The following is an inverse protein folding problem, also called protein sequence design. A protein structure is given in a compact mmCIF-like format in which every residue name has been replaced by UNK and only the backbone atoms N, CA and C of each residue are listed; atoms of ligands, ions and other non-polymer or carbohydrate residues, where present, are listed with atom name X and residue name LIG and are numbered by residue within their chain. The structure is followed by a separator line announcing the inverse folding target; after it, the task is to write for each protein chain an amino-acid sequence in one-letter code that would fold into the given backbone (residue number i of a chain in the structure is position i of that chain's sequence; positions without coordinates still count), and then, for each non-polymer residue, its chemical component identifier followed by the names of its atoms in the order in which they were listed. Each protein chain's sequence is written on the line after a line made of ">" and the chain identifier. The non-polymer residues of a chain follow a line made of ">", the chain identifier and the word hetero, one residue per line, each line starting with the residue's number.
data_IF_090067467951
#
_entry.id   IF_090067467951
#
_cell.length_a   1.000
_cell.length_b   1.000
_cell.length_c   1.000
_cell.angle_alpha   90.00
_cell.angle_beta   90.00
_cell.angle_gamma   90.00
#
_symmetry.space_group_name_H-M   'P 1'
#
loop_
_entity.id
_entity.type
_entity.pdbx_description
1 polymer ?
#
# COMPACT_ATOMS: atom_id res chain seq x y z
N UNK A 1 5.30 -11.38 -20.56
CA UNK A 1 6.61 -12.32 -20.23
C UNK A 1 7.26 -11.30 -19.23
N UNK A 2 7.09 -9.77 -19.15
CA UNK A 2 7.52 -8.44 -18.84
C UNK A 2 6.63 -8.31 -17.37
N UNK A 3 5.54 -8.39 -17.59
CA UNK A 3 4.82 -8.60 -16.01
C UNK A 3 5.09 -9.48 -15.53
N UNK A 4 5.67 -11.16 -15.05
CA UNK A 4 6.12 -11.90 -14.49
C UNK A 4 7.00 -11.63 -13.71
N UNK A 5 8.15 -10.88 -14.39
CA UNK A 5 9.61 -10.85 -13.98
C UNK A 5 9.34 -9.99 -13.03
N UNK A 6 8.67 -8.82 -13.32
CA UNK A 6 8.77 -7.52 -12.62
C UNK A 6 7.73 -7.95 -11.26
N UNK A 7 6.64 -8.92 -11.38
CA UNK A 7 6.11 -9.26 -10.04
C UNK A 7 6.91 -10.42 -9.50
N UNK A 8 7.57 -11.06 -9.91
CA UNK A 8 8.51 -12.23 -9.12
C UNK A 8 9.71 -11.03 -8.24
N UNK A 9 9.87 -9.94 -8.85
CA UNK A 9 10.71 -8.93 -8.04
C UNK A 9 10.25 -8.50 -6.93
N UNK A 10 8.75 -7.99 -7.13
CA UNK A 10 8.25 -7.02 -6.28
C UNK A 10 7.80 -8.27 -5.02
N UNK A 11 7.69 -9.84 -5.38
CA UNK A 11 7.78 -10.60 -4.30
C UNK A 11 8.90 -10.86 -3.01
N UNK A 12 10.17 -10.89 -3.85
CA UNK A 12 11.19 -10.66 -2.80
C UNK A 12 11.34 -9.22 -2.48
N UNK A 13 10.37 -8.25 -2.43
CA UNK A 13 10.08 -7.01 -1.77
C UNK A 13 9.46 -6.96 -0.63
N UNK A 14 8.48 -8.36 -0.84
CA UNK A 14 7.56 -7.93 0.45
C UNK A 14 7.87 -8.33 1.72
N UNK A 15 9.17 -8.66 2.01
CA UNK A 15 9.78 -9.05 3.46
C UNK A 15 10.54 -8.29 3.68
N UNK A 16 11.11 -7.34 3.05
CA UNK A 16 12.16 -6.10 3.18
C UNK A 16 12.40 -5.18 1.96
N UNK A 17 11.92 -3.85 1.62
CA UNK A 17 11.99 -3.04 2.57
C UNK A 17 10.05 -2.47 3.52
N UNK A 18 9.99 -2.05 4.48
CA UNK A 18 8.97 -1.58 4.80
C UNK A 18 7.89 -0.53 3.58
N UNK A 19 8.48 -0.05 3.03
CA UNK A 19 7.60 0.66 1.86
C UNK A 19 8.03 0.87 0.36
N UNK A 20 7.28 -0.12 -0.01
CA UNK A 20 7.46 -1.06 -1.38
C UNK A 20 6.23 -0.14 -2.90
N UNK A 21 7.60 1.23 -3.23
CA UNK A 21 7.18 2.35 -4.18
C UNK A 21 6.94 2.06 -5.51
N UNK A 22 5.99 1.80 -6.21
CA UNK A 22 5.77 1.42 -7.31
C UNK A 22 5.43 2.99 -8.07
N UNK A 23 7.07 3.34 -8.95
CA UNK A 23 6.71 4.52 -9.40
C UNK A 23 7.10 4.10 -11.08
N UNK A 24 5.82 4.93 -11.94
CA UNK A 24 6.17 4.69 -13.48
C UNK A 24 4.76 6.01 -14.20
N UNK A 25 4.68 5.76 -15.43
CA UNK A 25 3.70 6.37 -16.14
C UNK A 25 2.08 5.84 -16.00
N UNK A 26 1.52 6.47 -16.07
CA UNK A 26 -0.16 6.47 -16.08
C UNK A 26 0.09 5.10 -17.13
N UNK A 27 -1.31 4.44 -16.86
CA UNK A 27 -1.06 3.17 -17.36
C UNK A 27 -0.10 1.88 -17.56
N UNK A 28 0.68 2.15 -17.08
CA UNK A 28 2.11 1.30 -16.91
C UNK A 28 1.61 0.04 -16.43
N UNK A 29 0.20 -0.30 -15.71
CA UNK A 29 0.01 -1.31 -15.12
C UNK A 29 -0.01 -1.54 -13.79
N UNK A 30 0.41 -0.50 -12.71
CA UNK A 30 0.64 -0.78 -11.33
C UNK A 30 -0.33 -1.19 -10.55
N UNK A 31 -1.83 -0.46 -10.42
CA UNK A 31 -2.82 -0.88 -10.18
C UNK A 31 -3.00 -2.18 -10.04
N UNK A 32 -2.85 -2.76 -12.10
CA UNK A 32 -2.50 -4.32 -11.80
C UNK A 32 -1.66 -5.41 -10.95
N UNK A 33 -0.25 -4.65 -11.13
CA UNK A 33 0.73 -5.47 -10.17
C UNK A 33 0.28 -5.38 -8.93
N UNK A 34 -0.42 -4.25 -8.09
CA UNK A 34 -0.82 -3.93 -6.76
C UNK A 34 -1.90 -4.91 -6.77
N UNK A 35 -2.83 -5.30 -7.38
CA UNK A 35 -3.96 -6.30 -7.13
C UNK A 35 -3.72 -7.39 -7.47
N UNK A 36 -2.54 -7.92 -8.77
CA UNK A 36 -2.03 -8.97 -8.51
C UNK A 36 -1.20 -9.50 -7.19
N UNK A 37 -0.51 -8.61 -6.29
CA UNK A 37 0.54 -9.07 -5.19
C UNK A 37 -1.20 -8.87 -3.96
N UNK A 38 -1.79 -8.33 -4.07
CA UNK A 38 -2.95 -8.42 -3.09
C UNK A 38 -3.29 -9.88 -3.03
N UNK A 39 -3.63 -10.04 -4.46
CA UNK A 39 -4.42 -11.44 -4.44
C UNK A 39 -3.71 -13.00 -4.19
N UNK A 40 -1.79 -12.53 -4.52
CA UNK A 40 -1.32 -13.49 -4.68
C UNK A 40 -0.79 -13.78 -2.53
N UNK A 41 -1.04 -12.86 -2.03
CA UNK A 41 -0.92 -12.79 -0.31
C UNK A 41 -2.17 -13.50 -0.46
N UNK A 42 -3.27 -13.10 -0.24
CA UNK A 42 -4.89 -14.05 -0.38
C UNK A 42 -4.65 -15.61 -0.29
N UNK A 43 -4.22 -15.73 -1.45
CA UNK A 43 -3.99 -17.15 -1.97
C UNK A 43 -2.88 -18.12 -0.76
N UNK A 44 -1.85 -17.05 -0.32
CA UNK A 44 -1.00 -17.79 0.40
C UNK A 44 -1.41 -17.55 1.67
N UNK A 45 -2.17 -17.37 2.16
CA UNK A 45 -3.02 -17.70 3.48
C UNK A 45 -2.98 -16.26 4.30
N UNK A 46 -2.93 -15.28 4.00
CA UNK A 46 -2.38 -13.87 4.91
C UNK A 46 -4.32 -13.81 5.09
N UNK A 47 -4.17 -13.57 6.35
CA UNK A 47 -5.61 -13.27 6.81
C UNK A 47 -6.30 -12.11 6.33
N UNK A 48 -7.82 -11.95 5.78
CA UNK A 48 -8.23 -10.88 5.23
C UNK A 48 -8.41 -9.41 5.47
N UNK A 49 -7.99 -9.84 7.08
CA UNK A 49 -8.02 -8.54 8.10
C UNK A 49 -6.72 -7.93 8.22
N UNK A 50 -5.81 -8.44 7.83
CA UNK A 50 -4.35 -8.30 7.47
C UNK A 50 -3.97 -7.47 6.03
N UNK A 51 -5.15 -7.74 5.07
CA UNK A 51 -4.90 -7.22 3.70
C UNK A 51 -5.59 -6.09 3.18
N UNK A 52 -5.27 -4.61 3.12
CA UNK A 52 -6.17 -3.16 2.81
C UNK A 52 -5.42 -2.93 1.70
N UNK A 53 -6.70 -2.11 0.56
CA UNK A 53 -6.38 -1.67 -0.54
C UNK A 53 -7.23 -0.36 -0.12
N UNK A 54 -6.43 0.61 -0.40
CA UNK A 54 -6.85 2.31 -0.40
C UNK A 54 -6.51 2.40 -1.95
N UNK A 55 -7.81 3.34 -2.45
CA UNK A 55 -7.84 4.13 -3.94
C UNK A 55 -8.26 5.57 -3.69
N UNK A 56 -6.57 6.53 -4.00
CA UNK A 56 -7.15 8.19 -3.92
C UNK A 56 -7.53 8.19 -4.84
N UNK A 57 -8.27 7.73 -6.04
CA UNK A 57 -9.25 8.56 -7.03
C UNK A 57 -10.33 8.26 -6.36
N UNK A 58 -10.89 7.43 -4.98
CA UNK A 58 -12.25 7.61 -4.18
C UNK A 58 -11.66 8.69 -3.29
N UNK A 59 -12.52 9.87 -3.72
CA UNK A 59 -12.58 11.24 -2.29
C UNK A 59 -12.88 10.80 -1.37
N UNK A 60 -13.63 9.78 -0.82
CA UNK A 60 -13.95 9.74 0.65
C UNK A 60 -12.43 9.26 1.36
N UNK A 61 -11.57 8.27 0.85
CA UNK A 61 -10.47 7.60 1.01
C UNK A 61 -9.45 8.70 1.07
N UNK A 62 -9.26 9.43 -0.03
CA UNK A 62 -8.63 10.68 -0.06
C UNK A 62 -8.76 11.58 1.23
N UNK A 63 -9.78 12.02 1.27
CA UNK A 63 -9.91 13.08 2.54
C UNK A 63 -9.88 12.67 4.03
N UNK A 64 -9.98 10.88 4.02
CA UNK A 64 -9.53 10.44 5.61
C UNK A 64 -8.22 10.45 5.43
N UNK A 65 -7.14 10.35 4.12
CA UNK A 65 -6.07 10.10 4.34
C UNK A 65 -5.68 11.34 4.66
N UNK A 66 -6.28 12.39 4.11
CA UNK A 66 -5.73 13.82 4.26
C UNK A 66 -5.65 14.45 5.56
N UNK A 67 -6.75 13.33 6.75
CA UNK A 67 -6.16 13.61 7.91
C UNK A 67 -5.06 13.18 8.82
N UNK A 68 -4.19 12.51 7.79
CA UNK A 68 -2.76 12.18 7.97
C UNK A 68 -2.69 10.66 8.66
N UNK A 69 -1.57 10.69 9.17
CA UNK A 69 -1.43 8.51 9.66
C UNK A 69 -2.18 8.70 11.11
N UNK A 70 -2.70 9.21 11.86
CA UNK A 70 -3.59 9.00 12.68
C UNK A 70 -4.93 8.27 11.80
N UNK A 71 -5.60 9.05 11.23
CA UNK A 71 -6.80 8.54 10.66
C UNK A 71 -6.47 7.07 9.90
N UNK A 72 -5.47 7.19 9.29
CA UNK A 72 -5.11 5.51 8.81
C UNK A 72 -5.13 4.28 9.68
N UNK A 73 -4.18 4.71 10.83
CA UNK A 73 -4.22 3.59 11.97
C UNK A 73 -5.46 3.61 12.39
N UNK A 74 -6.30 4.73 12.68
CA UNK A 74 -8.10 4.41 12.61
C UNK A 74 -8.93 3.66 12.34
N UNK A 75 -8.73 4.18 11.06
CA UNK A 75 -9.70 3.25 9.79
C UNK A 75 -8.62 1.71 9.41
N UNK A 76 -8.02 1.24 9.42
CA UNK A 76 -6.79 -0.07 10.02
C UNK A 76 -7.55 -0.84 10.98
N UNK A 77 -7.81 -0.13 12.38
CA UNK A 77 -8.10 -0.64 13.96
C UNK A 77 -9.27 -0.77 13.37
N UNK A 78 -9.92 -0.14 12.98
CA UNK A 78 -12.11 -0.12 12.69
C UNK A 78 -12.18 -1.50 11.36
N UNK A 79 -10.89 -1.62 10.90
CA UNK A 79 -11.23 -2.95 9.93
C UNK A 79 -10.61 -4.40 10.36
N UNK A 80 -10.03 -4.33 12.02
CA UNK A 80 -9.58 -5.56 12.15
C UNK A 80 -7.89 -5.82 12.21
N UNK A 81 -7.44 -5.11 12.02
CA UNK A 81 -6.07 -4.60 11.29
C UNK A 81 -5.49 -5.20 12.94
N UNK A 82 -4.72 -6.00 13.18
CA UNK A 82 -3.67 -6.39 14.15
C UNK A 82 -2.32 -6.21 13.55
N UNK A 83 -1.34 -5.18 14.41
CA UNK A 83 -0.64 -4.48 14.25
C UNK A 83 0.83 -5.41 15.38
N UNK A 84 -0.08 -5.85 16.02
CA UNK A 84 1.34 -7.20 16.56
C UNK A 84 1.58 -8.27 15.68
N UNK A 85 0.59 -8.18 14.41
CA UNK A 85 0.86 -9.48 13.27
C UNK A 85 1.45 -8.25 11.97
N UNK A 86 2.01 -9.27 10.99
CA UNK A 86 2.02 -8.74 9.63
C UNK A 86 0.60 -7.92 9.17
N UNK A 87 0.78 -6.66 8.88
CA UNK A 87 -0.35 -5.76 7.70
C UNK A 87 0.26 -5.55 6.61
N UNK A 88 -0.26 -5.53 5.77
CA UNK A 88 -0.20 -5.22 4.04
C UNK A 88 -0.97 -3.79 3.84
N UNK A 89 -0.75 -2.89 3.57
CA UNK A 89 -1.30 -1.84 2.86
C UNK A 89 -0.93 -0.89 1.74
N UNK A 90 -1.81 -1.63 0.71
CA UNK A 90 -1.71 -0.79 -0.68
C UNK A 90 -2.33 0.24 -0.60
N UNK A 91 -2.00 1.49 -1.18
CA UNK A 91 -2.39 2.72 -1.50
C UNK A 91 -2.09 2.79 -2.75
N UNK A 92 -3.03 2.92 -4.02
CA UNK A 92 -2.97 3.12 -4.84
C UNK A 92 -3.38 4.82 -5.46
N UNK A 93 -2.44 5.90 -6.50
CA UNK A 93 -2.53 6.93 -6.53
C UNK A 93 -2.02 7.87 -5.16
N UNK A 94 -0.98 6.97 -4.85
CA UNK A 94 -0.41 8.42 -3.44
C UNK A 94 -0.53 9.55 -4.14
N UNK A 95 -0.25 10.29 -5.09
CA UNK A 95 0.29 11.39 -5.64
C UNK A 95 -0.52 12.60 -5.07
N UNK A 96 -2.33 12.13 -5.16
CA UNK A 96 -3.13 12.86 -5.18
C UNK A 96 -3.14 13.67 -3.68
N UNK A 97 -2.85 12.73 -2.27
CA UNK A 97 -2.33 13.17 -1.48
C UNK A 97 -1.37 14.77 -1.38
N UNK A 98 -1.57 15.51 -0.01
CA UNK A 98 -1.51 17.06 -0.15
C UNK A 98 0.30 16.37 0.28
N UNK A 99 0.61 15.37 1.10
CA UNK A 99 2.17 15.17 2.23
C UNK A 99 1.70 13.89 2.10
N UNK A 100 2.25 12.78 1.38
CA UNK A 100 2.43 11.32 1.37
C UNK A 100 3.26 11.25 1.78
N UNK A 101 4.81 12.21 1.88
CA UNK A 101 5.88 11.92 2.84
C UNK A 101 5.20 11.46 4.21
N UNK A 102 4.33 12.66 4.89
CA UNK A 102 4.39 12.07 6.27
C UNK A 102 3.61 10.85 6.44
N UNK A 103 2.41 11.08 5.82
CA UNK A 103 1.50 9.78 5.73
C UNK A 103 2.36 8.32 5.60
N UNK A 104 3.18 8.26 4.88
CA UNK A 104 4.08 7.02 4.93
C UNK A 104 4.72 6.67 6.03
N UNK A 105 6.26 8.06 6.24
CA UNK A 105 6.84 7.79 6.96
C UNK A 105 6.68 7.44 8.24
N UNK A 106 5.66 8.36 9.29
CA UNK A 106 5.35 8.22 10.46
C UNK A 106 4.68 6.64 10.80
N UNK A 107 3.83 5.76 10.25
CA UNK A 107 3.36 4.61 10.39
C UNK A 107 5.20 3.87 9.62
N UNK A 108 5.20 3.87 8.93
CA UNK A 108 6.70 2.88 8.78
C UNK A 108 7.75 2.88 9.94
N UNK A 109 7.88 4.16 10.23
CA UNK A 109 8.70 4.35 11.34
C UNK A 109 8.03 3.46 12.73
N UNK A 110 6.65 3.28 13.03
CA UNK A 110 6.30 3.23 14.42
C UNK A 110 5.94 2.18 14.52
N UNK A 111 5.95 1.62 13.17
CA UNK A 111 5.18 0.15 13.28
C UNK A 111 5.89 -1.06 12.36
N UNK A 112 6.27 -1.69 13.44
CA UNK A 112 7.31 -2.69 12.49
C UNK A 112 6.60 -3.59 11.66
N UNK A 113 5.52 -4.02 11.49
CA UNK A 113 4.93 -5.12 11.34
C UNK A 113 4.11 -4.53 9.72
N UNK A 114 4.42 -3.29 9.76
CA UNK A 114 3.10 -2.86 8.68
C UNK A 114 4.02 -2.90 7.51
N UNK A 115 3.33 -3.11 6.30
CA UNK A 115 3.87 -3.23 5.14
C UNK A 115 3.50 -2.33 4.50
N UNK A 116 3.97 -1.33 4.17
CA UNK A 116 3.20 -0.12 3.16
C UNK A 116 3.63 -0.67 1.32
N UNK A 117 2.67 -0.94 0.82
CA UNK A 117 2.62 -0.74 -0.92
C UNK A 117 1.99 0.41 -1.64
N UNK A 118 2.98 1.17 -2.20
CA UNK A 118 2.72 2.46 -2.79
C UNK A 118 2.37 2.69 -3.56
N UNK A 119 1.66 3.07 -4.88
CA UNK A 119 1.79 3.72 -6.02
C UNK A 119 1.88 5.58 -6.33
N UNK A 120 2.70 5.26 -7.28
CA UNK A 120 2.79 6.99 -7.78
C UNK A 120 2.86 6.82 -8.97
N UNK A 121 2.49 7.90 -9.88
CA UNK A 121 2.85 8.39 -11.37
C UNK A 121 4.33 9.49 -10.82
N UNK A 122 4.76 9.14 -11.55
CA UNK A 122 6.33 9.56 -11.96
C UNK A 122 6.21 11.23 -13.04
N UNK A 123 4.85 11.73 -13.06
CA UNK A 123 4.82 12.51 -14.30
C UNK A 123 5.47 14.09 -14.03
N UNK A 124 6.70 13.82 -13.72
CA UNK A 124 7.80 15.36 -14.36
C UNK A 124 7.19 16.16 -15.42
#
# INVERSE_FOLDING_TARGET
>A
MYNRDIFQELLRYLDQPKILLLVGARQAGKTTLMKMLLEHLRQHGEPEHALHYLDLENMTLLHLLEGGHRELMGWLAARGADLSHKVYVFIDEIQYLSNPSNLLKLPADSQPNLKLIVSGSSTL
#
